data_IF_965880039743
#
_entry.id   IF_965880039743
#
_cell.length_a   1.000
_cell.length_b   1.000
_cell.length_c   1.000
_cell.angle_alpha   90.00
_cell.angle_beta   90.00
_cell.angle_gamma   90.00
#
_symmetry.space_group_name_H-M   'P 1'
#
loop_
_entity.id
_entity.type
_entity.pdbx_description
1 polymer ?
#
# COMPACT_ATOMS: atom_id res chain seq x y z
N UNK A 1 -7.32 -15.37 9.39
CA UNK A 1 -8.07 -15.52 8.80
C UNK A 1 -10.00 -15.93 9.18
N UNK A 2 -9.69 -16.87 10.10
CA UNK A 2 -11.27 -17.68 10.85
C UNK A 2 -11.73 -16.28 11.29
N UNK A 3 -10.77 -15.42 12.35
CA UNK A 3 -11.21 -14.56 13.05
C UNK A 3 -11.80 -13.78 12.36
N UNK A 4 -11.52 -13.10 11.22
CA UNK A 4 -12.28 -11.93 10.49
C UNK A 4 -13.09 -12.37 9.71
N UNK A 5 -13.49 -13.71 9.17
CA UNK A 5 -14.49 -14.75 8.62
C UNK A 5 -15.63 -14.25 9.78
N UNK A 6 -15.52 -14.95 11.42
CA UNK A 6 -16.33 -14.68 11.87
C UNK A 6 -17.39 -13.14 13.10
N UNK A 7 -16.07 -12.19 12.24
CA UNK A 7 -16.56 -10.94 12.08
C UNK A 7 -17.38 -10.21 11.26
N UNK A 8 -17.19 -11.19 10.00
CA UNK A 8 -18.18 -10.61 8.56
C UNK A 8 -17.17 -9.74 8.13
N UNK A 9 -15.43 -9.79 8.67
CA UNK A 9 -14.88 -9.20 7.65
C UNK A 9 -14.33 -9.51 6.51
N UNK A 10 -14.43 -9.09 5.50
CA UNK A 10 -13.24 -9.71 4.22
C UNK A 10 -11.95 -9.54 4.55
N UNK A 11 -11.53 -10.53 4.47
CA UNK A 11 -9.90 -11.15 4.56
C UNK A 11 -8.81 -10.04 3.71
N UNK A 12 -8.14 -8.85 3.81
CA UNK A 12 -7.69 -8.66 2.88
C UNK A 12 -6.03 -8.58 2.96
N UNK A 13 -6.15 -9.97 2.35
CA UNK A 13 -4.15 -10.41 3.22
C UNK A 13 -3.54 -11.26 0.96
N UNK A 14 -2.63 -10.95 1.01
CA UNK A 14 -1.84 -11.25 -0.33
C UNK A 14 -1.66 -12.93 0.30
N UNK A 15 -2.17 -14.02 -1.01
CA UNK A 15 -1.44 -15.17 -1.17
C UNK A 15 -0.09 -15.14 -2.05
N UNK A 16 0.98 -15.95 -1.64
CA UNK A 16 1.70 -16.56 -2.24
C UNK A 16 1.34 -17.57 -2.78
N UNK A 17 2.09 -17.86 -4.38
CA UNK A 17 2.44 -19.00 -4.78
C UNK A 17 2.65 -20.02 -4.57
N UNK A 18 3.30 -20.37 -3.53
CA UNK A 18 4.01 -21.93 -2.91
C UNK A 18 3.62 -21.66 -1.31
N UNK A 19 3.69 -22.58 -0.82
CA UNK A 19 3.98 -22.20 0.72
C UNK A 19 2.82 -21.33 1.51
N UNK A 20 1.39 -21.27 1.03
CA UNK A 20 0.51 -20.19 1.93
C UNK A 20 -0.51 -20.87 2.47
N UNK A 21 -0.67 -20.12 3.68
CA UNK A 21 -1.68 -20.60 4.38
C UNK A 21 -2.96 -19.68 4.22
N UNK A 22 -3.63 -19.67 2.86
CA UNK A 22 -4.49 -19.02 2.02
C UNK A 22 -5.21 -19.84 1.44
N UNK A 23 -6.38 -20.45 1.90
CA UNK A 23 -7.19 -21.35 1.21
C UNK A 23 -8.01 -20.64 -0.58
N UNK A 24 -8.35 -21.31 -1.29
CA UNK A 24 -8.61 -20.95 -2.45
C UNK A 24 -10.05 -19.80 -2.75
N UNK A 25 -11.08 -20.63 -1.14
CA UNK A 25 -12.33 -19.89 -0.68
C UNK A 25 -12.49 -18.22 -0.71
N UNK A 26 -10.74 -18.04 -0.20
CA UNK A 26 -10.55 -16.26 0.08
C UNK A 26 -10.13 -15.78 -1.35
N UNK A 27 -9.62 -16.38 -2.28
CA UNK A 27 -8.93 -16.26 -3.57
C UNK A 27 -10.28 -16.34 -4.81
N UNK A 28 -11.69 -17.21 -4.63
CA UNK A 28 -12.08 -17.51 -5.45
C UNK A 28 -12.71 -16.26 -6.04
N UNK A 29 -13.13 -14.71 -5.12
CA UNK A 29 -14.32 -14.03 -6.11
C UNK A 29 -13.43 -12.73 -6.56
N UNK A 30 -14.29 -12.26 -7.21
CA UNK A 30 -13.44 -10.97 -8.36
C UNK A 30 -12.73 -9.83 -7.56
N UNK A 31 -13.59 -9.55 -6.11
CA UNK A 31 -13.00 -8.86 -5.29
C UNK A 31 -11.29 -8.86 -4.85
N UNK A 32 -10.97 -9.91 -4.39
CA UNK A 32 -10.29 -10.25 -4.35
C UNK A 32 -8.92 -10.01 -5.15
N UNK A 33 -9.18 -9.95 -6.25
CA UNK A 33 -8.04 -9.53 -7.08
C UNK A 33 -7.97 -7.76 -7.49
N UNK A 34 -9.39 -7.74 -7.64
CA UNK A 34 -9.49 -6.23 -7.40
C UNK A 34 -8.41 -5.57 -6.32
N UNK A 35 -9.19 -6.12 -4.92
CA UNK A 35 -8.09 -5.45 -4.19
C UNK A 35 -6.74 -5.55 -4.26
N UNK A 36 -6.47 -6.92 -4.90
CA UNK A 36 -4.66 -6.76 -4.75
C UNK A 36 -4.29 -5.84 -5.70
N UNK A 37 -5.04 -5.78 -6.75
CA UNK A 37 -4.86 -4.61 -7.47
C UNK A 37 -4.36 -3.15 -6.94
N UNK A 38 -5.37 -2.84 -6.39
CA UNK A 38 -5.50 -1.78 -5.91
C UNK A 38 -4.20 -1.01 -4.64
N UNK A 39 -4.17 -2.39 -3.92
CA UNK A 39 -3.18 -2.43 -2.66
C UNK A 39 -1.70 -1.58 -3.45
N UNK A 40 -0.86 -2.58 -4.41
CA UNK A 40 0.26 -1.48 -5.35
C UNK A 40 -0.05 -0.17 -5.29
N UNK A 41 -1.44 0.29 -5.67
CA UNK A 41 -1.58 1.88 -5.39
C UNK A 41 -1.37 2.65 -4.60
N UNK A 42 -1.39 1.97 -3.13
CA UNK A 42 -0.67 2.62 -2.05
C UNK A 42 0.50 2.06 -1.39
N UNK A 43 0.92 1.00 -1.92
CA UNK A 43 2.33 0.29 -1.49
C UNK A 43 3.33 1.30 -2.32
N UNK A 44 3.11 1.57 -3.67
CA UNK A 44 4.00 2.40 -4.24
C UNK A 44 4.93 3.64 -3.67
N UNK A 45 3.62 4.65 -3.61
CA UNK A 45 3.82 5.94 -2.88
C UNK A 45 4.88 5.86 -1.52
N UNK A 46 4.90 4.80 -1.00
CA UNK A 46 4.81 4.32 0.44
C UNK A 46 6.59 4.02 0.35
N UNK A 47 6.92 3.35 -1.19
CA UNK A 47 8.02 2.42 -1.55
C UNK A 47 8.63 3.60 -1.89
N UNK A 48 8.28 4.85 -2.40
CA UNK A 48 9.08 5.49 -2.74
C UNK A 48 9.18 6.67 -2.18
N UNK A 49 8.84 7.32 -0.79
CA UNK A 49 9.26 8.23 -0.19
C UNK A 49 9.93 7.33 0.89
N UNK A 50 10.39 6.15 1.42
CA UNK A 50 11.08 5.55 2.26
C UNK A 50 12.69 5.79 0.73
N UNK A 51 12.45 5.38 -0.13
CA UNK A 51 13.83 5.03 -0.58
C UNK A 51 14.11 6.66 -1.82
N UNK A 52 13.16 7.07 -1.87
CA UNK A 52 13.66 8.79 -2.80
C UNK A 52 12.99 9.64 -2.01
N UNK A 53 12.35 9.45 -1.19
CA UNK A 53 11.61 10.66 -0.37
C UNK A 53 12.45 10.62 1.33
N UNK A 54 13.22 10.03 1.16
CA UNK A 54 14.17 9.89 2.61
C UNK A 54 13.68 9.67 4.07
N UNK A 55 12.22 8.97 4.05
CA UNK A 55 11.64 8.59 5.04
C UNK A 55 11.60 7.04 5.35
N UNK A 56 13.04 6.49 5.25
CA UNK A 56 13.42 5.21 5.57
C UNK A 56 13.25 5.52 6.61
N UNK A 57 14.55 6.23 7.25
CA UNK A 57 14.84 6.71 8.69
C UNK A 57 14.46 7.93 8.88
N UNK A 58 13.25 8.65 9.73
CA UNK A 58 13.44 10.22 10.09
C UNK A 58 14.41 11.02 10.83
N UNK A 59 14.89 12.27 10.24
CA UNK A 59 15.73 12.96 10.96
C UNK A 59 15.64 13.63 12.13
N UNK A 60 14.08 14.09 11.89
CA UNK A 60 13.37 15.01 12.85
C UNK A 60 12.58 14.63 13.69
N UNK A 61 12.42 15.33 14.86
CA UNK A 61 11.93 15.06 16.39
C UNK A 61 10.56 15.71 16.25
N UNK A 62 9.81 14.91 17.20
CA UNK A 62 8.14 15.44 17.07
C UNK A 62 7.35 15.56 16.06
N UNK A 63 6.02 14.78 16.40
CA UNK A 63 4.86 14.70 14.83
C UNK A 63 4.96 15.54 14.27
N UNK A 64 4.79 17.32 14.24
CA UNK A 64 4.76 17.82 13.54
C UNK A 64 5.62 18.02 12.70
N UNK A 65 6.66 18.38 12.95
CA UNK A 65 8.13 18.21 11.94
C UNK A 65 7.94 16.84 11.02
N UNK A 66 7.56 15.87 11.33
CA UNK A 66 7.63 14.46 10.92
C UNK A 66 6.09 14.29 9.68
N UNK A 67 4.90 14.91 9.84
CA UNK A 67 3.64 15.28 9.66
C UNK A 67 4.53 16.10 8.13
N UNK A 68 4.91 17.15 8.63
CA UNK A 68 5.15 18.04 7.30
C UNK A 68 6.00 17.18 6.29
N UNK A 69 7.08 16.74 6.73
CA UNK A 69 8.19 16.11 6.24
C UNK A 69 7.10 15.22 5.23
N UNK A 70 6.46 14.10 5.54
CA UNK A 70 5.04 13.05 5.28
C UNK A 70 4.63 13.81 4.74
N UNK A 71 3.80 15.04 4.24
CA UNK A 71 2.94 15.77 3.72
C UNK A 71 3.91 16.23 2.58
N UNK A 72 4.49 16.29 2.49
CA UNK A 72 5.64 17.38 1.27
C UNK A 72 6.46 16.18 0.52
N UNK A 73 6.40 15.07 0.65
CA UNK A 73 7.31 13.76 0.32
C UNK A 73 5.64 13.32 -0.71
N UNK A 74 4.83 12.52 -0.09
CA UNK A 74 3.81 12.25 -0.75
C UNK A 74 2.96 13.23 -1.46
N UNK A 75 3.43 15.19 -1.71
CA UNK A 75 2.80 15.28 -2.70
C UNK A 75 3.74 15.51 -4.06
N UNK A 76 5.05 15.61 -3.24
CA UNK A 76 5.89 14.80 -4.49
C UNK A 76 6.09 13.83 -5.17
N UNK A 77 5.68 12.79 -4.56
CA UNK A 77 5.52 11.60 -5.07
C UNK A 77 4.28 11.57 -6.22
N UNK A 78 3.44 12.44 -5.73
CA UNK A 78 1.77 12.58 -6.68
C UNK A 78 2.82 13.48 -8.02
N UNK A 79 3.49 14.05 -7.90
CA UNK A 79 3.76 15.26 -9.24
C UNK A 79 4.99 14.29 -10.03
N UNK A 80 6.11 13.56 -9.27
CA UNK A 80 6.23 12.67 -10.19
C UNK A 80 5.80 11.39 -11.06
N UNK A 81 4.73 10.99 -10.47
CA UNK A 81 3.56 10.18 -11.11
C UNK A 81 2.99 10.57 -12.30
N UNK A 82 3.09 12.16 -12.38
CA UNK A 82 1.61 12.79 -13.51
C UNK A 82 2.47 12.65 -14.73
N UNK A 83 3.31 12.81 -14.85
CA UNK A 83 3.92 12.68 -16.26
C UNK A 83 3.41 11.28 -17.02
N UNK A 84 3.78 10.16 -16.15
CA UNK A 84 3.11 8.89 -16.63
C UNK A 84 1.58 8.69 -16.74
N UNK A 85 0.80 9.52 -15.76
CA UNK A 85 -0.41 8.91 -15.79
C UNK A 85 -1.58 10.33 -17.06
N UNK A 86 -0.50 11.19 -17.15
CA UNK A 86 -0.97 12.36 -18.75
C UNK A 86 -0.53 12.01 -19.93
N UNK A 87 0.96 11.34 -19.85
CA UNK A 87 1.09 10.73 -21.38
C UNK A 87 -0.23 9.34 -22.09
N UNK A 88 -0.80 10.39 -22.98
CA UNK A 88 -1.81 9.75 -23.73
C UNK A 88 -1.02 8.98 -24.95
#
# INVERSE_FOLDING_TARGET
IAALRRMVVTPHVAQKARYSAIDGRTTQHPGYALSQRRRKKIEEPFGWAKTVGGMAQTVHRGLDRVRAQFTMTMAACNLARLPKLLAT
#
